data_IF_919386023906
#
_entry.id   IF_919386023906
#
_cell.length_a   1.000
_cell.length_b   1.000
_cell.length_c   1.000
_cell.angle_alpha   90.00
_cell.angle_beta   90.00
_cell.angle_gamma   90.00
#
_symmetry.space_group_name_H-M   'P 1'
#
loop_
_entity.id
_entity.type
_entity.pdbx_description
1 polymer ?
#
# COMPACT_ATOMS: atom_id res chain seq x y z
N UNK A 1 71.80 71.62 -19.87
CA UNK A 1 70.55 71.99 -20.82
C UNK A 1 69.69 70.94 -21.07
N UNK A 2 69.34 70.43 -20.35
CA UNK A 2 68.26 69.22 -21.21
C UNK A 2 66.83 68.52 -19.80
N UNK A 3 66.38 69.53 -19.85
CA UNK A 3 64.95 68.80 -19.35
C UNK A 3 64.48 67.87 -19.46
N UNK A 4 64.40 66.17 -18.80
CA UNK A 4 63.46 64.93 -19.36
C UNK A 4 62.35 65.11 -18.25
N UNK A 5 61.00 65.39 -18.71
CA UNK A 5 60.02 65.02 -18.48
C UNK A 5 59.48 63.47 -18.25
N UNK A 6 59.17 63.42 -16.75
CA UNK A 6 58.62 62.02 -16.52
C UNK A 6 57.44 61.69 -16.84
N UNK A 7 56.60 60.85 -17.34
CA UNK A 7 55.17 60.68 -17.36
C UNK A 7 54.53 59.24 -16.53
N UNK A 8 54.00 59.67 -15.75
CA UNK A 8 53.18 58.66 -14.69
C UNK A 8 52.45 58.07 -15.32
N UNK A 9 52.62 57.11 -15.73
CA UNK A 9 51.21 55.71 -16.11
C UNK A 9 50.40 55.90 -14.93
N UNK A 10 49.33 56.04 -14.82
CA UNK A 10 48.21 55.49 -14.09
C UNK A 10 47.53 54.56 -14.61
N UNK A 11 47.94 52.78 -14.60
CA UNK A 11 47.33 51.65 -14.75
C UNK A 11 45.88 51.86 -13.59
N UNK A 12 44.63 52.09 -14.36
CA UNK A 12 43.75 51.71 -13.87
C UNK A 12 42.94 50.13 -13.93
N UNK A 13 43.04 49.54 -12.70
CA UNK A 13 42.37 48.58 -12.37
C UNK A 13 40.68 48.39 -12.52
N UNK A 14 40.63 47.76 -13.84
CA UNK A 14 39.24 47.65 -13.63
C UNK A 14 38.71 46.03 -12.84
N UNK A 15 38.17 46.41 -12.24
CA UNK A 15 37.32 45.23 -10.81
C UNK A 15 36.22 44.87 -11.93
N UNK A 16 36.28 43.66 -12.19
CA UNK A 16 35.07 42.72 -12.87
C UNK A 16 34.31 42.19 -11.53
N UNK A 17 33.03 43.13 -11.66
CA UNK A 17 32.06 42.50 -10.66
C UNK A 17 31.34 41.46 -11.14
N UNK A 18 31.72 40.02 -10.57
CA UNK A 18 30.84 39.05 -11.14
C UNK A 18 29.60 39.25 -10.15
N UNK A 19 28.51 39.79 -10.84
CA UNK A 19 27.28 39.76 -10.59
C UNK A 19 26.69 37.84 -10.09
N UNK A 20 26.76 37.54 -9.40
CA UNK A 20 26.27 36.01 -9.34
C UNK A 20 24.57 35.87 -9.12
N UNK A 21 24.11 35.52 -10.50
CA UNK A 21 22.59 35.14 -10.81
C UNK A 21 22.47 34.02 -9.41
N UNK A 22 21.67 34.22 -8.69
CA UNK A 22 21.20 33.66 -7.65
C UNK A 22 19.88 32.70 -8.40
N UNK A 23 19.63 31.79 -8.93
CA UNK A 23 18.64 31.28 -9.52
C UNK A 23 17.73 30.80 -8.38
N UNK A 24 16.55 31.74 -8.02
CA UNK A 24 15.84 30.94 -7.03
C UNK A 24 14.80 29.71 -7.16
N UNK A 25 15.84 28.79 -7.10
CA UNK A 25 14.50 27.60 -7.23
C UNK A 25 13.37 27.74 -6.34
N UNK A 26 12.46 27.87 -7.59
CA UNK A 26 11.27 28.32 -7.48
C UNK A 26 10.53 26.75 -6.44
N UNK A 27 9.76 27.03 -5.26
CA UNK A 27 9.18 25.71 -4.47
C UNK A 27 8.55 25.16 -5.09
N UNK A 28 9.02 23.83 -5.68
CA UNK A 28 8.02 22.44 -6.41
C UNK A 28 6.96 22.44 -5.57
N UNK A 29 5.93 22.79 -6.50
CA UNK A 29 4.58 22.95 -5.82
C UNK A 29 3.90 21.62 -5.60
N UNK A 30 3.28 21.35 -4.29
CA UNK A 30 3.01 20.31 -3.85
C UNK A 30 1.39 19.90 -4.93
N UNK A 31 1.53 18.46 -5.15
CA UNK A 31 0.31 17.99 -6.41
C UNK A 31 -0.11 17.16 -5.64
N UNK A 32 -1.05 17.25 -4.41
CA UNK A 32 -1.63 16.74 -4.06
C UNK A 32 -2.95 15.54 -4.34
N UNK A 33 -3.30 16.34 -5.11
CA UNK A 33 -4.18 15.44 -5.81
C UNK A 33 -4.39 15.09 -7.69
N UNK A 34 -4.75 13.75 -8.10
CA UNK A 34 -4.25 13.32 -9.28
C UNK A 34 -6.03 12.60 -10.01
N UNK A 35 -6.29 12.82 -11.06
CA UNK A 35 -7.51 12.10 -11.63
C UNK A 35 -7.20 11.27 -13.03
N UNK A 36 -7.97 10.35 -12.76
CA UNK A 36 -7.90 9.08 -13.97
C UNK A 36 -9.25 8.84 -14.31
N UNK A 37 -9.34 8.21 -15.16
CA UNK A 37 -10.65 7.56 -15.53
C UNK A 37 -11.28 6.71 -14.61
N UNK A 38 -12.30 7.04 -14.08
CA UNK A 38 -13.02 6.44 -13.10
C UNK A 38 -12.45 6.28 -11.63
N UNK A 39 -11.58 7.34 -11.45
CA UNK A 39 -10.79 7.53 -10.05
C UNK A 39 -10.26 9.38 -9.87
N UNK A 40 -10.47 9.70 -8.60
CA UNK A 40 -9.42 10.29 -7.71
C UNK A 40 -8.44 10.10 -6.95
N UNK A 41 -7.24 10.51 -7.24
CA UNK A 41 -6.34 10.03 -5.89
C UNK A 41 -5.82 10.89 -5.40
N UNK A 42 -5.99 11.06 -3.91
CA UNK A 42 -5.79 12.10 -2.78
C UNK A 42 -4.29 11.82 -2.02
N UNK A 43 -3.10 12.23 -1.79
CA UNK A 43 -2.27 12.17 -1.05
C UNK A 43 -2.34 13.35 -0.01
N UNK A 44 -2.76 12.81 1.67
CA UNK A 44 -2.93 13.56 2.73
C UNK A 44 -2.23 13.40 3.92
N UNK A 45 -1.85 14.52 4.53
CA UNK A 45 -0.76 13.95 5.75
C UNK A 45 -2.08 14.38 6.86
N UNK A 46 -1.64 13.69 7.86
CA UNK A 46 -1.98 13.66 9.56
C UNK A 46 -0.92 13.91 10.54
N UNK A 47 -0.87 13.46 11.90
CA UNK A 47 -0.23 13.81 13.04
C UNK A 47 1.06 13.62 12.25
N UNK A 48 2.10 14.15 13.05
CA UNK A 48 3.48 14.03 12.91
C UNK A 48 3.68 14.36 14.48
N UNK A 49 4.34 12.61 14.82
CA UNK A 49 4.94 12.01 16.23
C UNK A 49 6.17 12.59 16.17
N UNK A 50 7.33 13.05 16.38
CA UNK A 50 8.61 13.02 16.19
C UNK A 50 9.05 12.63 15.18
N UNK A 51 9.74 11.56 14.75
CA UNK A 51 9.80 11.46 13.82
C UNK A 51 9.12 10.34 12.39
N UNK A 52 8.22 10.00 13.27
CA UNK A 52 6.86 9.42 12.71
C UNK A 52 5.66 10.73 12.02
N UNK A 53 5.37 10.47 10.45
CA UNK A 53 4.42 11.56 10.00
C UNK A 53 3.25 10.19 9.67
N UNK A 54 1.95 10.38 10.25
CA UNK A 54 0.63 9.60 9.59
C UNK A 54 0.71 10.61 8.28
N UNK A 55 0.72 9.77 7.17
CA UNK A 55 -0.08 9.88 6.02
C UNK A 55 -1.50 9.37 5.48
N UNK A 56 -1.44 9.47 4.29
CA UNK A 56 -2.52 8.31 3.38
C UNK A 56 -2.45 8.85 1.96
N UNK A 57 -2.88 7.78 1.24
CA UNK A 57 -3.83 7.87 -0.78
C UNK A 57 -4.54 7.77 -0.35
N UNK A 58 -5.62 8.13 -0.27
CA UNK A 58 -7.70 8.05 -0.78
C UNK A 58 -7.44 8.00 -2.20
N UNK A 59 -8.11 6.66 -2.85
CA UNK A 59 -8.52 6.95 -3.95
C UNK A 59 -9.93 6.54 -3.91
N UNK A 60 -10.89 7.20 -4.38
CA UNK A 60 -12.10 7.88 -4.85
C UNK A 60 -12.43 7.15 -6.05
N UNK A 61 -13.02 6.21 -6.20
CA UNK A 61 -13.53 5.54 -7.11
C UNK A 61 -15.06 5.62 -7.80
N UNK A 62 -15.30 6.18 -9.38
CA UNK A 62 -16.21 6.87 -9.96
C UNK A 62 -17.88 5.26 -9.63
N UNK A 63 -18.88 5.42 -9.59
CA UNK A 63 -19.77 4.65 -9.44
C UNK A 63 -19.54 3.56 -10.29
N UNK A 64 -19.53 2.12 -10.06
CA UNK A 64 -19.93 1.19 -11.10
C UNK A 64 -17.83 0.18 -11.09
N UNK A 65 -17.06 0.86 -10.61
CA UNK A 65 -15.59 1.01 -10.48
C UNK A 65 -15.02 0.60 -9.58
N UNK A 66 -13.79 -0.61 -9.74
CA UNK A 66 -12.93 -1.02 -8.66
C UNK A 66 -11.57 -0.75 -8.43
N UNK A 67 -11.21 -0.90 -7.86
CA UNK A 67 -9.09 -1.04 -7.47
C UNK A 67 -8.84 -2.55 -6.96
N UNK A 68 -7.85 -2.87 -7.20
CA UNK A 68 -7.18 -3.69 -6.35
C UNK A 68 -6.69 -3.75 -5.38
N UNK A 69 -6.81 -4.74 -4.61
CA UNK A 69 -5.94 -5.10 -3.54
C UNK A 69 -4.23 -5.21 -3.54
N UNK A 70 -3.53 -5.61 -3.01
CA UNK A 70 -1.79 -6.00 -2.82
C UNK A 70 -2.00 -7.65 -3.50
N UNK A 71 -2.92 -8.23 -3.20
CA UNK A 71 -3.31 -9.50 -4.00
C UNK A 71 -4.37 -9.94 -4.72
N UNK A 72 -4.33 -9.30 -5.61
CA UNK A 72 -5.86 -9.00 -6.82
C UNK A 72 -6.48 -9.98 -7.12
N UNK A 73 -6.67 -11.09 -6.61
CA UNK A 73 -7.30 -12.53 -6.87
C UNK A 73 -6.70 -12.95 -8.59
N UNK A 74 -7.88 -13.47 -9.19
CA UNK A 74 -7.42 -14.21 -10.34
C UNK A 74 -7.09 -13.58 -11.62
N UNK A 75 -7.55 -12.41 -11.50
CA UNK A 75 -7.66 -11.56 -12.85
C UNK A 75 -7.43 -9.76 -12.66
N UNK A 76 -6.61 -9.51 -11.41
CA UNK A 76 -6.16 -8.65 -11.19
C UNK A 76 -5.04 -7.88 -11.22
N UNK A 77 -4.54 -6.95 -10.80
CA UNK A 77 -3.46 -6.30 -11.30
C UNK A 77 -3.49 -5.61 -10.19
N UNK A 78 -2.06 -6.18 -9.30
CA UNK A 78 -1.74 -5.63 -8.13
C UNK A 78 -0.84 -4.02 -7.87
N UNK A 79 -1.54 -3.25 -7.13
CA UNK A 79 -0.74 -1.90 -7.16
C UNK A 79 0.77 -2.05 -6.75
N UNK A 80 1.42 -0.96 -7.66
CA UNK A 80 2.58 -0.40 -7.27
C UNK A 80 2.60 0.39 -6.79
N UNK A 81 3.98 0.99 -5.42
CA UNK A 81 4.28 2.20 -4.84
C UNK A 81 5.58 2.23 -4.92
N UNK A 82 6.16 3.54 -5.72
CA UNK A 82 7.23 4.38 -5.38
C UNK A 82 7.50 5.20 -4.66
N UNK A 83 8.64 5.51 -4.01
CA UNK A 83 8.38 6.91 -3.23
C UNK A 83 9.78 7.59 -3.44
N UNK A 84 11.15 7.16 -4.66
CA UNK A 84 11.78 7.74 -4.90
C UNK A 84 11.46 8.94 -5.13
N UNK A 85 12.79 10.35 -4.86
CA UNK A 85 12.74 11.46 -4.99
C UNK A 85 11.96 12.35 -3.55
N UNK A 86 11.63 11.27 -2.63
CA UNK A 86 11.57 12.23 -1.48
C UNK A 86 12.69 12.78 -0.89
N UNK A 87 12.56 13.76 -0.08
CA UNK A 87 13.16 14.32 0.53
C UNK A 87 13.11 14.11 1.94
N UNK A 88 14.34 14.20 2.84
CA UNK A 88 13.86 14.19 4.61
C UNK A 88 13.26 13.14 4.75
N UNK A 89 12.85 11.94 4.21
CA UNK A 89 12.39 10.77 4.49
C UNK A 89 12.95 9.47 4.62
N UNK A 90 13.56 9.03 5.34
CA UNK A 90 14.38 7.36 5.68
C UNK A 90 13.53 6.23 5.39
N UNK A 91 12.13 6.30 5.52
CA UNK A 91 11.49 5.03 5.12
C UNK A 91 9.74 5.25 4.72
N UNK A 92 9.08 4.41 4.29
CA UNK A 92 7.50 4.63 3.96
C UNK A 92 6.92 3.03 4.60
N UNK A 93 6.26 2.80 5.21
CA UNK A 93 5.31 1.60 5.05
C UNK A 93 3.60 1.90 4.90
N UNK A 94 3.14 0.75 3.85
CA UNK A 94 1.77 1.14 3.68
C UNK A 94 0.63 -0.04 4.37
N UNK A 95 0.05 0.57 5.02
CA UNK A 95 -1.05 -0.16 5.71
C UNK A 95 -2.11 -0.64 4.16
N UNK A 96 -3.11 -1.86 4.78
CA UNK A 96 -4.12 -2.26 3.85
C UNK A 96 -5.09 -2.42 4.75
N UNK A 97 -5.99 -1.75 3.90
CA UNK A 97 -7.98 -1.93 4.53
C UNK A 97 -7.94 -3.24 3.99
N UNK A 98 -9.00 -3.96 5.01
CA UNK A 98 -9.53 -5.17 4.57
C UNK A 98 -10.36 -5.20 3.29
N UNK A 99 -9.90 -5.73 2.35
CA UNK A 99 -10.18 -6.23 0.88
C UNK A 99 -11.87 -6.56 0.78
N UNK A 100 -12.75 -6.47 -0.39
CA UNK A 100 -13.57 -7.30 -0.83
C UNK A 100 -13.11 -8.13 -2.12
N UNK A 101 -14.17 -9.52 -2.01
CA UNK A 101 -14.21 -10.01 -3.10
C UNK A 101 -14.84 -9.75 -3.97
N UNK A 102 -14.91 -9.91 -5.38
CA UNK A 102 -15.80 -9.35 -6.37
C UNK A 102 -15.65 -9.98 -7.68
N UNK A 103 -16.93 -11.22 -8.01
CA UNK A 103 -16.92 -11.59 -9.57
C UNK A 103 -16.76 -10.57 -11.01
N UNK A 104 -16.17 -11.30 -11.47
CA UNK A 104 -15.24 -10.66 -12.62
C UNK A 104 -16.63 -10.95 -14.08
N UNK A 105 -17.37 -12.15 -13.73
CA UNK A 105 -18.36 -12.44 -15.01
C UNK A 105 -18.08 -13.50 -15.60
N UNK A 106 -16.86 -13.78 -15.60
CA UNK A 106 -16.14 -14.73 -16.07
C UNK A 106 -15.72 -16.12 -15.62
N UNK A 107 -16.80 -16.13 -14.41
CA UNK A 107 -16.04 -17.32 -13.12
C UNK A 107 -14.71 -17.18 -12.31
N UNK A 108 -14.07 -15.95 -12.86
CA UNK A 108 -13.29 -15.79 -11.56
C UNK A 108 -13.58 -14.71 -10.63
N UNK A 109 -12.65 -14.23 -9.52
CA UNK A 109 -12.74 -13.13 -8.49
C UNK A 109 -11.69 -12.45 -8.66
N UNK A 110 -11.75 -11.06 -8.69
CA UNK A 110 -11.14 -10.13 -8.06
C UNK A 110 -10.88 -9.90 -6.94
N UNK A 111 -9.79 -8.96 -6.06
CA UNK A 111 -9.86 -8.63 -4.53
C UNK A 111 -9.21 -7.24 -4.73
N UNK A 112 -10.64 -6.15 -3.83
CA UNK A 112 -10.05 -5.27 -3.72
C UNK A 112 -11.12 -4.19 -3.44
N UNK A 113 -11.42 -2.99 -3.81
CA UNK A 113 -12.01 -2.03 -3.34
C UNK A 113 -13.39 -1.52 -4.28
N UNK A 114 -14.26 -0.88 -3.88
CA UNK A 114 -15.28 -0.07 -4.51
C UNK A 114 -15.90 0.88 -3.13
N UNK A 115 -16.04 2.39 -4.43
CA UNK A 115 -16.11 3.69 -3.92
C UNK A 115 -14.74 4.21 -3.99
N UNK A 116 -14.64 4.77 -2.08
CA UNK A 116 -13.79 4.88 -1.20
C UNK A 116 -12.73 4.07 -0.76
N UNK A 117 -11.31 3.99 -0.70
CA UNK A 117 -10.40 3.74 -0.04
C UNK A 117 -9.37 4.53 0.04
N UNK A 118 -8.58 4.50 1.17
CA UNK A 118 -7.44 5.41 2.06
C UNK A 118 -6.92 4.64 2.72
N UNK A 119 -5.53 4.03 1.74
CA UNK A 119 -4.66 3.72 2.13
C UNK A 119 -3.60 4.32 3.61
N UNK A 120 -3.70 4.20 4.80
CA UNK A 120 -2.90 4.40 5.50
C UNK A 120 -1.52 4.80 5.25
N UNK A 121 -0.71 5.56 5.37
CA UNK A 121 1.06 5.29 5.33
C UNK A 121 1.61 5.52 6.84
N UNK A 122 2.59 5.43 6.91
CA UNK A 122 3.79 5.94 8.14
C UNK A 122 5.22 6.17 7.26
N UNK A 123 5.22 7.29 7.55
CA UNK A 123 6.34 8.14 7.14
C UNK A 123 7.40 7.89 8.49
N UNK A 124 8.41 8.16 8.03
CA UNK A 124 9.83 8.08 9.08
C UNK A 124 10.69 8.97 8.45
N UNK A 125 10.99 9.83 9.37
CA UNK A 125 11.35 11.22 8.88
C UNK A 125 13.21 10.91 9.32
N UNK A 126 14.03 11.43 8.23
CA UNK A 126 15.53 11.17 8.34
C UNK A 126 15.88 12.33 9.35
N UNK A 127 15.17 13.54 9.33
CA UNK A 127 15.57 14.17 10.22
C UNK A 127 13.99 15.30 11.01
N UNK A 128 13.70 14.89 11.97
CA UNK A 128 12.40 15.68 12.28
C UNK A 128 12.64 17.18 12.71
N UNK A 129 13.43 17.79 12.71
CA UNK A 129 13.39 19.14 12.61
C UNK A 129 13.46 19.44 11.55
N UNK A 130 13.64 19.26 10.68
CA UNK A 130 13.62 19.53 8.79
C UNK A 130 12.31 19.78 8.26
N UNK A 131 11.85 20.41 7.30
CA UNK A 131 10.44 20.25 6.41
C UNK A 131 10.68 18.68 5.49
N UNK A 132 10.08 17.84 5.66
CA UNK A 132 10.16 16.98 4.30
C UNK A 132 9.30 16.97 2.69
N UNK A 133 9.21 16.14 1.74
CA UNK A 133 8.74 16.26 1.03
C UNK A 133 8.53 14.45 0.41
N UNK A 134 7.13 14.09 0.56
CA UNK A 134 6.73 12.58 0.44
C UNK A 134 6.49 12.94 -1.21
N UNK A 135 7.05 12.12 -2.11
CA UNK A 135 6.87 11.93 -3.21
C UNK A 135 6.09 10.25 -3.29
N UNK A 136 5.59 10.12 -4.43
CA UNK A 136 4.78 9.30 -4.86
C UNK A 136 4.51 8.85 -6.28
N UNK A 137 5.07 7.94 -6.84
CA UNK A 137 4.42 7.38 -7.76
C UNK A 137 3.53 5.90 -7.63
N UNK A 138 2.85 6.05 -7.88
CA UNK A 138 1.48 5.28 -7.60
C UNK A 138 1.23 4.27 -8.97
N UNK A 139 1.24 3.28 -9.38
CA UNK A 139 0.97 2.10 -10.31
C UNK A 139 -0.25 1.85 -9.94
N UNK A 140 -1.19 1.29 -10.58
CA UNK A 140 -2.81 0.89 -10.30
C UNK A 140 -3.48 0.43 -11.40
N UNK A 141 -4.74 -0.20 -11.47
CA UNK A 141 -5.37 -0.29 -12.22
C UNK A 141 -6.82 0.05 -11.78
N UNK A 142 -7.70 0.74 -12.07
CA UNK A 142 -9.14 0.75 -12.24
C UNK A 142 -10.08 0.06 -13.18
N UNK A 143 -11.15 -0.53 -12.87
CA UNK A 143 -11.87 -1.50 -13.51
C UNK A 143 -13.60 -1.08 -13.51
N UNK A 144 -14.09 -1.23 -14.94
CA UNK A 144 -15.86 -1.33 -14.45
C UNK A 144 -15.91 -2.12 -15.13
N UNK A 145 -16.36 -1.83 -16.96
CA UNK A 145 -16.66 -3.71 -17.85
C UNK A 145 -14.73 -3.67 -18.17
N UNK A 146 -13.88 -3.03 -18.65
CA UNK A 146 -12.76 -2.81 -19.01
C UNK A 146 -11.67 -3.03 -17.70
N UNK A 147 -10.62 -3.35 -17.43
CA UNK A 147 -9.67 -3.15 -16.64
C UNK A 147 -8.43 -1.96 -17.68
N UNK A 148 -7.83 -0.96 -17.09
CA UNK A 148 -7.61 0.00 -17.54
C UNK A 148 -6.29 0.51 -16.39
N UNK A 149 -5.16 0.76 -17.04
CA UNK A 149 -4.00 0.70 -16.29
C UNK A 149 -3.94 2.33 -16.03
N UNK A 150 -3.51 2.45 -14.63
CA UNK A 150 -3.53 3.85 -14.05
C UNK A 150 -2.18 4.17 -13.60
N UNK A 151 -1.44 5.63 -13.54
CA UNK A 151 -0.63 5.99 -12.74
C UNK A 151 -0.79 7.86 -12.47
N UNK A 152 -0.17 7.42 -11.65
CA UNK A 152 -0.42 9.34 -10.86
C UNK A 152 0.95 8.98 -10.28
N UNK A 153 1.35 10.45 -10.47
CA UNK A 153 2.48 10.73 -9.58
C UNK A 153 2.48 12.63 -8.57
N UNK A 154 2.33 12.12 -7.67
CA UNK A 154 1.58 12.97 -6.18
C UNK A 154 2.88 13.52 -5.58
N UNK A 155 2.68 14.57 -4.48
CA UNK A 155 4.14 15.43 -3.97
C UNK A 155 3.22 15.95 -2.91
N UNK A 156 3.70 15.87 -1.76
CA UNK A 156 3.06 16.51 -0.33
C UNK A 156 4.10 16.96 0.02
N UNK A 157 4.59 18.20 1.10
CA UNK A 157 5.16 18.94 1.78
C UNK A 157 4.38 18.39 3.57
N UNK A 158 5.42 18.11 4.08
CA UNK A 158 4.80 17.74 5.56
C UNK A 158 6.03 18.70 6.35
N UNK A 159 4.80 19.67 6.97
CA UNK A 159 5.62 20.23 8.28
C UNK A 159 5.57 19.86 9.35
N UNK A 160 6.31 20.95 10.60
CA UNK A 160 6.11 20.44 12.16
C UNK A 160 4.50 20.23 12.36
N UNK A 161 3.61 20.91 11.72
CA UNK A 161 1.88 21.62 12.15
C UNK A 161 1.25 19.85 12.03
N UNK A 162 1.83 19.57 10.75
CA UNK A 162 1.34 18.02 10.42
C UNK A 162 0.38 18.58 9.22
N UNK A 163 -0.91 17.96 9.02
CA UNK A 163 -2.05 17.87 8.24
C UNK A 163 -3.16 17.86 8.91
N UNK A 164 -4.30 18.20 8.11
CA UNK A 164 -5.96 17.84 8.92
C UNK A 164 -6.38 17.41 8.72
N UNK A 165 -5.81 15.67 8.06
CA UNK A 165 -6.46 14.27 7.55
C UNK A 165 -6.30 13.53 9.15
N UNK A 166 -5.80 13.61 10.34
CA UNK A 166 -5.33 12.59 11.44
C UNK A 166 -6.92 11.85 11.18
N UNK A 167 -7.93 12.32 11.71
CA UNK A 167 -9.20 11.74 11.74
C UNK A 167 -9.46 10.71 10.68
N UNK A 168 -9.45 11.39 9.23
CA UNK A 168 -9.25 10.58 8.26
C UNK A 168 -8.49 9.12 8.00
N UNK A 169 -7.15 9.22 8.33
CA UNK A 169 -6.18 8.32 8.62
C UNK A 169 -6.06 7.32 9.82
N UNK A 170 -6.91 8.00 10.48
CA UNK A 170 -7.01 7.16 12.06
C UNK A 170 -8.23 5.86 11.76
N UNK A 171 -9.29 6.55 11.29
CA UNK A 171 -10.95 6.10 10.35
C UNK A 171 -10.25 4.91 9.97
N UNK A 172 -9.64 5.02 8.78
CA UNK A 172 -8.67 3.92 8.04
C UNK A 172 -7.95 3.20 8.11
N UNK A 173 -7.04 3.52 9.22
CA UNK A 173 -6.12 2.41 10.07
C UNK A 173 -7.28 1.66 11.06
N UNK A 174 -8.44 1.93 11.20
CA UNK A 174 -8.97 1.09 12.31
C UNK A 174 -9.44 -0.19 10.70
N UNK A 175 -9.34 -0.05 9.50
CA UNK A 175 -9.88 -1.06 8.81
C UNK A 175 -9.01 -1.94 8.45
N UNK A 176 -7.37 -1.34 9.00
CA UNK A 176 -6.35 -2.78 8.37
C UNK A 176 -6.88 -3.46 9.41
N UNK A 177 -6.28 -4.94 8.79
CA UNK A 177 -6.64 -5.91 9.53
C UNK A 177 -5.58 -6.46 10.77
N UNK A 178 -6.04 -6.40 11.88
CA UNK A 178 -5.03 -6.65 12.89
C UNK A 178 -4.15 -8.05 13.25
N UNK A 179 -3.13 -7.88 13.56
CA UNK A 179 -2.56 -8.93 13.77
C UNK A 179 -3.04 -10.28 14.62
N UNK A 180 -3.16 -11.24 14.41
CA UNK A 180 -3.42 -12.50 15.18
C UNK A 180 -3.16 -13.19 15.60
N UNK A 181 -2.19 -13.89 16.25
CA UNK A 181 -1.96 -15.75 16.68
C UNK A 181 -3.32 -16.48 16.50
N UNK A 182 -2.49 -17.77 14.99
CA UNK A 182 -4.01 -19.12 15.16
C UNK A 182 -3.96 -19.42 16.14
N UNK A 183 -5.16 -20.04 16.73
CA UNK A 183 -5.84 -20.72 17.99
C UNK A 183 -6.36 -19.25 18.49
N UNK A 184 -6.33 -18.06 18.39
CA UNK A 184 -6.87 -17.03 19.17
C UNK A 184 -8.53 -17.26 19.58
N UNK A 185 -8.50 -16.98 20.77
CA UNK A 185 -10.33 -17.29 21.27
C UNK A 185 -10.85 -16.22 20.77
N UNK A 186 -10.74 -15.32 20.91
CA UNK A 186 -11.58 -14.21 19.92
C UNK A 186 -12.33 -14.17 18.79
N UNK A 187 -13.13 -13.51 18.51
CA UNK A 187 -13.85 -13.52 17.03
C UNK A 187 -13.72 -12.17 16.35
N UNK A 188 -13.96 -12.04 15.13
CA UNK A 188 -13.35 -13.14 14.24
C UNK A 188 -11.38 -14.03 14.78
N UNK A 189 -11.36 -15.71 14.50
CA UNK A 189 -10.42 -15.96 14.50
C UNK A 189 -9.82 -17.19 13.33
N UNK A 190 -8.72 -17.29 12.79
CA UNK A 190 -8.36 -18.22 12.54
C UNK A 190 -8.11 -19.74 13.29
N UNK A 191 -8.57 -20.77 13.46
CA UNK A 191 -8.36 -21.60 14.76
C UNK A 191 -7.71 -22.78 14.04
N UNK A 192 -7.66 -23.01 13.24
CA UNK A 192 -6.81 -24.06 12.31
C UNK A 192 -6.02 -24.14 10.88
N UNK A 193 -5.20 -24.51 11.01
CA UNK A 193 -4.71 -24.95 9.29
C UNK A 193 -4.16 -26.12 9.48
N UNK A 194 -4.62 -26.83 8.23
CA UNK A 194 -4.52 -28.42 7.83
C UNK A 194 -4.35 -28.68 6.52
N UNK A 195 -3.25 -29.40 6.52
CA UNK A 195 -3.10 -30.25 4.78
C UNK A 195 -3.97 -31.89 4.57
N UNK A 196 -4.71 -31.46 3.64
CA UNK A 196 -5.52 -32.75 3.35
C UNK A 196 -4.17 -33.13 1.92
N UNK A 197 -3.86 -34.27 2.56
CA UNK A 197 -2.72 -34.66 1.21
C UNK A 197 -3.25 -36.19 0.84
N UNK A 198 -4.77 -36.32 0.69
CA UNK A 198 -5.41 -37.81 0.03
C UNK A 198 -6.10 -36.38 -1.18
N UNK A 199 -6.03 -35.34 -1.45
CA UNK A 199 -6.06 -34.64 -2.49
C UNK A 199 -5.09 -34.42 -3.67
N UNK A 200 -5.76 -34.52 -5.03
CA UNK A 200 -4.31 -33.77 -5.80
C UNK A 200 -5.16 -32.61 -6.66
N UNK A 201 -4.26 -31.94 -6.72
CA UNK A 201 -3.48 -31.15 -5.72
C UNK A 201 -3.27 -31.19 -4.09
N UNK A 202 -2.66 -31.35 -3.24
CA UNK A 202 -3.07 -31.13 -1.91
C UNK A 202 -3.65 -29.77 -1.59
N UNK A 203 -4.67 -29.85 -0.19
CA UNK A 203 -5.91 -28.91 -0.02
C UNK A 203 -5.15 -28.43 1.30
N UNK A 204 -5.42 -26.99 1.44
CA UNK A 204 -5.04 -26.31 2.79
C UNK A 204 -6.72 -26.42 3.33
N UNK A 205 -6.91 -27.45 4.21
CA UNK A 205 -8.54 -26.54 5.04
C UNK A 205 -8.17 -25.69 6.12
N UNK A 206 -8.84 -25.25 6.17
CA UNK A 206 -8.80 -23.75 7.58
C UNK A 206 -10.23 -23.66 7.96
N UNK A 207 -10.02 -23.52 9.30
CA UNK A 207 -10.83 -23.41 10.00
C UNK A 207 -11.01 -21.77 10.54
N UNK A 208 -12.18 -21.40 10.38
CA UNK A 208 -12.52 -20.15 11.14
C UNK A 208 -13.61 -19.79 12.25
N UNK A 209 -13.75 -19.13 13.11
CA UNK A 209 -14.34 -18.51 13.71
C UNK A 209 -15.00 -17.06 13.85
N UNK A 210 -16.49 -16.90 13.27
CA UNK A 210 -16.70 -15.59 12.14
C UNK A 210 -18.49 -15.34 12.71
N UNK A 211 -18.54 -14.20 12.89
CA UNK A 211 -19.80 -14.28 13.20
C UNK A 211 -20.57 -13.80 12.32
N UNK A 212 -20.27 -13.21 11.18
CA UNK A 212 -21.16 -12.62 9.64
C UNK A 212 -20.85 -13.59 9.13
N UNK A 213 -22.28 -14.23 8.08
CA UNK A 213 -22.40 -15.42 7.55
C UNK A 213 -21.54 -15.09 6.12
N UNK A 214 -21.50 -13.72 5.81
CA UNK A 214 -20.58 -13.63 4.58
C UNK A 214 -18.80 -13.15 4.98
N UNK A 215 -18.44 -13.89 5.86
CA UNK A 215 -17.10 -13.63 6.31
C UNK A 215 -16.70 -14.74 5.31
N UNK A 216 -15.42 -13.90 5.20
CA UNK A 216 -14.23 -13.99 3.62
C UNK A 216 -12.95 -14.30 3.88
N UNK A 217 -12.16 -15.24 3.38
CA UNK A 217 -11.10 -15.51 3.87
C UNK A 217 -10.09 -15.10 2.77
N UNK A 218 -9.18 -14.60 2.35
CA UNK A 218 -8.17 -14.29 1.43
C UNK A 218 -6.56 -14.78 2.03
N UNK A 219 -5.92 -15.49 1.14
CA UNK A 219 -4.24 -16.19 1.51
C UNK A 219 -3.23 -15.77 0.48
N UNK A 220 -2.24 -15.56 1.10
CA UNK A 220 -1.39 -14.93 0.45
C UNK A 220 0.44 -15.86 0.88
N UNK A 221 0.64 -16.14 -0.22
CA UNK A 221 2.49 -16.86 -0.20
C UNK A 221 3.11 -15.76 0.27
N UNK A 222 4.50 -16.25 0.53
CA UNK A 222 5.55 -15.21 0.88
C UNK A 222 5.84 -13.91 0.20
N UNK A 223 5.73 -13.69 -1.52
CA UNK A 223 5.76 -13.13 -2.05
C UNK A 223 4.85 -13.01 -3.61
N UNK A 224 5.00 -12.26 -4.18
CA UNK A 224 4.22 -12.26 -5.48
C UNK A 224 4.46 -13.17 -6.41
N UNK A 225 5.55 -14.47 -6.52
CA UNK A 225 5.24 -15.43 -7.39
C UNK A 225 4.37 -16.55 -6.91
N UNK A 226 3.64 -16.04 -5.84
CA UNK A 226 2.39 -17.27 -5.37
C UNK A 226 1.28 -16.93 -6.04
N UNK A 227 0.88 -17.96 -6.77
CA UNK A 227 -0.51 -17.55 -7.42
C UNK A 227 -1.88 -18.38 -6.83
N UNK A 228 -1.81 -18.13 -5.50
CA UNK A 228 -2.84 -18.78 -4.73
C UNK A 228 -4.70 -18.49 -4.89
N UNK A 229 -5.07 -19.88 -5.50
CA UNK A 229 -6.51 -19.44 -5.48
C UNK A 229 -7.41 -19.08 -4.50
N UNK A 230 -8.50 -18.25 -4.36
CA UNK A 230 -9.28 -18.27 -3.82
C UNK A 230 -9.69 -19.37 -2.68
N UNK A 231 -9.90 -19.64 -1.30
CA UNK A 231 -10.54 -20.34 -0.56
C UNK A 231 -11.73 -20.42 -0.94
N UNK A 232 -12.52 -21.86 -0.85
CA UNK A 232 -13.71 -22.04 -0.45
C UNK A 232 -14.59 -22.07 0.53
N UNK A 233 -15.60 -21.48 0.55
CA UNK A 233 -16.26 -21.62 2.13
C UNK A 233 -17.12 -22.47 2.10
N UNK A 234 -17.45 -23.26 3.44
CA UNK A 234 -18.72 -23.96 3.75
C UNK A 234 -18.75 -23.74 5.03
N UNK A 235 -20.06 -23.04 5.19
CA UNK A 235 -20.83 -22.88 6.49
C UNK A 235 -20.82 -23.82 7.46
N UNK A 236 -20.34 -24.18 8.86
CA UNK A 236 -20.58 -24.98 10.19
C UNK A 236 -21.23 -24.19 11.29
N UNK A 237 -21.45 -25.47 11.95
CA UNK A 237 -22.40 -24.81 13.18
C UNK A 237 -22.10 -24.11 14.16
N UNK A 238 -22.61 -23.40 14.92
CA UNK A 238 -21.67 -22.19 15.79
C UNK A 238 -20.98 -21.25 15.41
N UNK A 239 -21.19 -20.95 14.36
CA UNK A 239 -20.36 -19.82 13.94
C UNK A 239 -19.12 -19.91 13.05
N UNK A 240 -18.85 -21.30 12.91
CA UNK A 240 -17.31 -22.15 12.12
C UNK A 240 -17.75 -22.18 10.97
N UNK A 241 -16.65 -21.68 10.37
CA UNK A 241 -16.69 -21.55 8.90
C UNK A 241 -15.43 -22.89 8.73
N UNK A 242 -15.42 -23.34 7.02
CA UNK A 242 -14.22 -24.35 6.42
C UNK A 242 -13.99 -23.24 5.60
N UNK A 243 -13.30 -23.43 5.19
CA UNK A 243 -12.50 -22.60 3.78
C UNK A 243 -11.12 -24.18 3.48
N UNK A 244 -11.70 -24.49 2.12
CA UNK A 244 -10.87 -25.07 1.80
C UNK A 244 -9.91 -24.34 -0.15
N UNK A 245 -8.87 -24.86 0.20
CA UNK A 245 -7.74 -24.28 -1.13
C UNK A 245 -6.75 -25.41 -1.27
N UNK A 246 -7.31 -25.48 -2.37
CA UNK A 246 -6.04 -26.05 -3.04
C UNK A 246 -4.67 -25.62 -2.72
N UNK A 247 -3.58 -26.36 -2.73
CA UNK A 247 -2.28 -25.75 -2.53
C UNK A 247 -1.11 -25.59 -4.25
N UNK A 248 -1.82 -25.10 -5.39
CA UNK A 248 -2.22 -25.00 -6.19
C UNK A 248 -1.35 -23.57 -6.94
N UNK A 249 -0.83 -23.07 -7.66
CA UNK A 249 0.04 -21.72 -7.44
C UNK A 249 1.03 -21.39 -7.37
N UNK A 250 1.78 -22.52 -6.46
CA UNK A 250 2.98 -22.14 -5.96
C UNK A 250 3.84 -22.43 -6.89
N UNK A 251 5.22 -21.45 -6.88
CA UNK A 251 6.08 -21.83 -8.00
C UNK A 251 6.92 -22.59 -8.36
N UNK A 252 6.83 -23.09 -9.75
CA UNK A 252 7.60 -24.48 -9.71
C UNK A 252 8.84 -24.76 -9.00
N UNK A 253 9.08 -26.30 -8.67
CA UNK A 253 10.29 -26.68 -8.05
C UNK A 253 10.23 -26.26 -6.77
N UNK A 254 9.52 -25.56 -6.06
CA UNK A 254 9.25 -25.08 -4.59
C UNK A 254 8.90 -25.72 -3.44
N UNK A 255 9.23 -26.56 -2.53
CA UNK A 255 8.41 -27.00 -1.58
C UNK A 255 7.80 -26.45 -0.85
N UNK A 256 6.27 -25.94 -0.95
CA UNK A 256 5.46 -25.17 -0.38
C UNK A 256 5.79 -25.27 1.58
N UNK A 257 6.34 -26.73 1.86
CA UNK A 257 6.12 -26.73 3.08
C UNK A 257 7.38 -25.81 4.40
N UNK A 258 6.28 -25.10 5.10
CA UNK A 258 6.70 -24.43 5.99
C UNK A 258 7.01 -23.09 5.73
N UNK A 259 6.77 -22.64 4.30
CA UNK A 259 6.44 -21.61 4.07
C UNK A 259 5.63 -20.53 4.90
N UNK A 260 5.61 -19.38 4.98
CA UNK A 260 4.96 -18.53 5.45
C UNK A 260 3.93 -18.42 4.52
N UNK A 261 2.28 -18.38 5.17
CA UNK A 261 1.48 -18.19 4.69
C UNK A 261 0.18 -17.14 5.62
N UNK A 262 0.41 -16.39 4.74
CA UNK A 262 -0.85 -14.84 5.75
C UNK A 262 -2.26 -15.35 5.59
N UNK A 263 -2.92 -15.59 5.94
CA UNK A 263 -4.47 -15.00 6.21
C UNK A 263 -5.42 -14.26 6.76
N UNK A 264 -5.70 -13.44 5.76
CA UNK A 264 -6.80 -12.60 6.13
C UNK A 264 -8.15 -12.96 6.60
N UNK A 265 -8.95 -12.56 7.53
CA UNK A 265 -10.34 -13.50 7.88
C UNK A 265 -10.67 -11.85 8.10
N UNK A 266 -12.05 -11.95 6.91
CA UNK A 266 -12.76 -10.45 7.23
C UNK A 266 -14.01 -10.77 7.44
N UNK A 267 -14.25 -10.05 8.74
CA UNK A 267 -15.78 -10.50 9.06
C UNK A 267 -16.84 -9.05 9.49
N UNK A 268 -17.26 -8.83 8.37
CA UNK A 268 -18.15 -7.38 8.42
C UNK A 268 -17.27 -6.34 8.71
N UNK A 269 -17.32 -5.48 9.38
CA UNK A 269 -16.34 -4.75 9.81
C UNK A 269 -15.14 -4.50 10.60
N UNK A 270 -14.87 -6.14 11.14
CA UNK A 270 -13.60 -6.77 12.07
C UNK A 270 -12.84 -7.26 10.53
N UNK A 271 -11.62 -7.41 10.72
CA UNK A 271 -10.69 -8.55 10.16
C UNK A 271 -9.46 -8.27 10.79
N UNK A 272 -9.14 -9.90 11.04
CA UNK A 272 -7.38 -10.22 11.14
C UNK A 272 -6.75 -10.60 10.52
N UNK A 273 -5.36 -10.51 10.58
CA UNK A 273 -4.46 -11.08 9.77
C UNK A 273 -3.50 -12.04 10.87
N UNK A 274 -3.57 -13.37 10.00
CA UNK A 274 -2.56 -14.95 11.17
C UNK A 274 -1.83 -15.00 9.98
N UNK A 275 -0.29 -15.24 10.41
CA UNK A 275 0.77 -15.79 9.59
C UNK A 275 1.09 -17.06 10.24
N UNK A 276 1.26 -17.85 9.16
CA UNK A 276 1.31 -19.74 9.62
C UNK A 276 2.00 -19.88 8.39
N UNK A 277 3.09 -21.06 8.81
CA UNK A 277 3.59 -22.01 7.92
C UNK A 277 2.73 -22.74 7.40
N UNK A 278 3.27 -22.81 6.09
CA UNK A 278 2.13 -24.06 5.55
C UNK A 278 2.15 -25.35 5.90
N UNK A 279 1.18 -26.32 6.78
CA UNK A 279 1.40 -27.11 7.42
C UNK A 279 2.44 -28.61 6.67
N UNK A 280 3.05 -29.44 6.69
CA UNK A 280 4.15 -31.00 6.39
C UNK A 280 2.71 -31.62 5.95
N UNK A 281 3.29 -32.12 5.31
CA UNK A 281 2.62 -33.56 4.65
C UNK A 281 1.72 -34.50 5.87
#
# INVERSE_FOLDING_TARGET
MLRTLAESGRMGLAALSISGLWLAALPARADTLAKVPGAEVELIAGAVEGVQVDAGIEVRLAPGWKTYWRYPGDSGVPPALAFEGSQNVAGVSIAWPAPKRFSDGGGGFSIGYKGAVLFPLKVELADPGKPARLQIAFDFAVCEALCMPAKVDLSLVIDAAGGEDAARIAAARATVPAAQALGAVDTPSVRSVALDTAATPHRLVIEVKATNPKADLFAEGPDAHWALPLPQKTALPDGVARFVMPLDGVPSGVDPTGAPLTLTLVDGPKAITTTVPVPAP
#
